data_IF_420105940683
#
_entry.id   IF_420105940683
#
_cell.length_a   1.000
_cell.length_b   1.000
_cell.length_c   1.000
_cell.angle_alpha   90.00
_cell.angle_beta   90.00
_cell.angle_gamma   90.00
#
_symmetry.space_group_name_H-M   'P 1'
#
loop_
_entity.id
_entity.type
_entity.pdbx_description
1 polymer ?
#
# COMPACT_ATOMS: atom_id res chain seq x y z
N UNK A 1 -8.30 -4.74 -24.36
CA UNK A 1 -9.40 -5.21 -23.18
C UNK A 1 -9.05 -5.53 -22.04
N UNK A 2 -8.39 -6.85 -22.15
CA UNK A 2 -8.16 -7.94 -20.97
C UNK A 2 -6.72 -7.09 -20.20
N UNK A 3 -6.15 -6.56 -20.22
CA UNK A 3 -5.13 -6.01 -19.68
C UNK A 3 -5.72 -4.72 -19.13
N UNK A 4 -6.77 -3.99 -19.13
CA UNK A 4 -7.07 -2.96 -18.03
C UNK A 4 -6.84 -2.80 -17.00
N UNK A 5 -6.87 -3.81 -15.58
CA UNK A 5 -6.39 -3.97 -14.75
C UNK A 5 -5.21 -3.82 -14.39
N UNK A 6 -3.81 -4.38 -15.60
CA UNK A 6 -2.87 -4.10 -15.44
C UNK A 6 -2.66 -2.61 -15.68
N UNK A 7 -2.89 -2.42 -16.50
CA UNK A 7 -2.58 -0.41 -16.68
C UNK A 7 -2.70 -0.05 -15.79
N UNK A 8 -4.45 -0.36 -15.12
CA UNK A 8 -4.66 0.76 -13.98
C UNK A 8 -3.58 0.52 -12.73
N UNK A 9 -3.02 -0.79 -12.35
CA UNK A 9 -1.86 -0.99 -11.45
C UNK A 9 -0.63 -0.37 -11.90
N UNK A 10 -0.19 -0.32 -13.33
CA UNK A 10 1.05 0.45 -13.57
C UNK A 10 0.74 2.36 -13.42
N UNK A 11 -0.48 2.53 -14.06
CA UNK A 11 -0.51 3.98 -13.44
C UNK A 11 -0.88 4.56 -12.72
N UNK A 12 -1.02 3.31 -11.12
CA UNK A 12 -0.83 4.07 -9.70
C UNK A 12 0.22 3.96 -9.12
N UNK A 13 1.24 2.83 -9.48
CA UNK A 13 2.45 2.47 -8.97
C UNK A 13 3.76 3.53 -9.73
N UNK A 14 3.50 3.83 -10.75
CA UNK A 14 4.82 4.17 -11.66
C UNK A 14 4.88 3.30 -11.87
N UNK A 15 6.35 3.30 -13.28
CA UNK A 15 6.95 2.22 -14.10
C UNK A 15 8.20 1.46 -13.15
N UNK A 16 9.16 2.29 -12.44
CA UNK A 16 10.28 1.81 -11.71
C UNK A 16 10.14 1.56 -10.36
N UNK A 17 9.07 1.45 -9.76
CA UNK A 17 8.82 1.69 -8.69
C UNK A 17 8.34 0.02 -7.77
N UNK A 18 9.41 -0.48 -7.04
CA UNK A 18 8.65 -1.95 -6.12
C UNK A 18 7.65 -1.72 -5.41
N UNK A 19 6.99 -2.57 -5.78
CA UNK A 19 5.51 -2.68 -4.76
C UNK A 19 5.04 -3.94 -4.57
N UNK A 20 4.38 -4.06 -3.00
CA UNK A 20 3.80 -4.87 -2.82
C UNK A 20 2.08 -4.99 -2.61
N UNK A 21 1.56 -5.78 -2.85
CA UNK A 21 -0.03 -6.01 -2.86
C UNK A 21 -0.75 -6.61 -1.70
N UNK A 22 -1.53 -5.72 -1.35
CA UNK A 22 -2.27 -5.94 0.07
C UNK A 22 -3.98 -6.27 0.18
N UNK A 23 -4.32 -7.28 0.18
CA UNK A 23 -6.23 -7.01 -0.28
C UNK A 23 -6.78 -6.56 0.94
N UNK A 24 -6.05 -6.11 1.85
CA UNK A 24 -6.77 -5.42 3.15
C UNK A 24 -5.91 -5.44 4.24
N UNK A 25 -6.20 -4.07 5.18
CA UNK A 25 -5.53 -3.68 5.98
C UNK A 25 -5.57 -4.83 7.21
N UNK A 26 -4.53 -6.43 7.76
CA UNK A 26 -4.20 -6.90 8.76
C UNK A 26 -4.44 -6.09 10.11
N UNK A 27 -5.21 -5.51 10.27
CA UNK A 27 -5.32 -5.05 12.05
C UNK A 27 -4.21 -5.78 12.79
N UNK A 28 -5.09 -7.25 12.81
CA UNK A 28 -4.88 -8.40 14.08
C UNK A 28 -3.26 -8.73 13.63
N UNK A 29 -2.84 -8.48 12.65
CA UNK A 29 -1.70 -9.16 12.10
C UNK A 29 -0.65 -8.28 11.33
N UNK A 30 -0.35 -6.75 11.76
CA UNK A 30 0.83 -5.60 11.14
C UNK A 30 2.07 -6.16 10.77
N UNK A 31 2.75 -7.03 11.71
CA UNK A 31 3.89 -7.75 11.04
C UNK A 31 4.32 -7.57 9.70
N UNK A 32 2.91 -8.07 9.18
CA UNK A 32 3.22 -8.23 7.72
C UNK A 32 3.13 -7.64 6.83
N UNK A 33 2.83 -6.20 6.85
CA UNK A 33 2.87 -5.47 6.03
C UNK A 33 3.88 -4.51 6.52
N UNK A 34 3.99 -4.23 7.77
CA UNK A 34 5.09 -3.45 8.74
C UNK A 34 6.33 -3.93 8.09
N UNK A 35 6.69 -5.32 7.92
CA UNK A 35 7.68 -6.12 7.67
C UNK A 35 7.99 -5.41 5.80
N UNK A 36 7.33 -5.56 5.35
CA UNK A 36 7.61 -4.91 3.88
C UNK A 36 7.92 -3.38 4.10
N UNK A 37 7.27 -2.64 4.93
CA UNK A 37 7.61 -1.21 5.08
C UNK A 37 8.87 -0.95 5.40
N UNK A 38 9.72 -1.70 6.56
CA UNK A 38 11.04 -1.82 6.79
C UNK A 38 11.96 -2.49 6.29
N UNK A 39 11.42 -3.49 4.94
CA UNK A 39 12.21 -3.60 3.47
C UNK A 39 12.54 -2.49 2.48
N UNK A 40 11.41 -1.63 2.23
CA UNK A 40 11.36 -0.38 1.74
C UNK A 40 12.55 0.78 2.56
N UNK A 41 12.36 0.99 3.30
CA UNK A 41 12.86 1.52 4.15
C UNK A 41 14.34 1.27 3.84
N UNK A 42 14.57 0.39 4.35
CA UNK A 42 16.22 0.09 4.03
C UNK A 42 16.83 -0.60 3.41
N UNK A 43 15.88 -0.56 1.91
CA UNK A 43 16.58 -0.49 0.65
C UNK A 43 16.12 0.24 -0.05
N UNK A 44 15.92 0.30 -1.92
CA UNK A 44 15.39 1.40 -2.11
C UNK A 44 14.03 1.97 -2.51
N UNK A 45 13.38 1.70 -1.10
CA UNK A 45 11.86 2.55 -1.35
C UNK A 45 10.80 1.59 -1.98
N UNK A 46 10.13 1.81 -1.76
CA UNK A 46 8.88 0.96 -2.73
C UNK A 46 7.14 1.51 -2.26
N UNK A 47 6.44 0.65 -2.84
CA UNK A 47 4.98 1.47 -2.54
C UNK A 47 4.40 0.20 -1.96
N UNK A 48 3.32 0.03 -0.83
CA UNK A 48 2.49 -0.86 -0.63
C UNK A 48 1.18 -0.50 -1.03
N UNK A 49 0.81 -1.41 -1.44
CA UNK A 49 -1.18 -0.72 -2.25
C UNK A 49 -1.89 -1.95 -2.04
N UNK A 50 -2.53 -1.42 -0.72
CA UNK A 50 -3.81 -1.64 -0.17
C UNK A 50 -5.35 -1.84 -0.94
N UNK A 51 -5.74 -2.96 -1.01
CA UNK A 51 -7.26 -3.35 -1.78
C UNK A 51 -6.93 -3.74 -2.75
N UNK A 52 -6.08 -4.46 -2.81
CA UNK A 52 -5.61 -5.40 -4.44
C UNK A 52 -5.50 -6.66 -4.12
N UNK A 53 -6.17 -7.35 -4.95
CA UNK A 53 -5.59 -9.11 -4.72
C UNK A 53 -4.20 -9.57 -5.58
N UNK A 54 -3.96 -10.84 -4.94
CA UNK A 54 -2.89 -11.08 -5.76
C UNK A 54 -2.63 -11.52 -7.35
N UNK A 55 -3.99 -11.56 -7.49
CA UNK A 55 -4.14 -11.69 -8.91
C UNK A 55 -4.53 -10.48 -9.64
N UNK A 56 -3.46 -9.22 -8.96
CA UNK A 56 -4.04 -7.88 -9.69
C UNK A 56 -5.24 -7.22 -9.65
N UNK A 57 -6.33 -7.83 -9.10
CA UNK A 57 -8.02 -7.85 -9.16
C UNK A 57 -7.84 -6.40 -7.96
N UNK A 58 -8.62 -4.58 -8.54
CA UNK A 58 -8.85 -4.02 -7.74
C UNK A 58 -10.12 -4.07 -7.05
N UNK A 59 -10.40 -4.60 -5.53
CA UNK A 59 -11.31 -4.76 -4.33
C UNK A 59 -11.61 -3.80 -3.78
N UNK A 60 -10.69 -2.75 -3.62
CA UNK A 60 -11.65 -1.46 -3.03
C UNK A 60 -11.01 -2.11 -1.30
N UNK A 61 -11.13 -0.83 -0.18
CA UNK A 61 -11.31 -0.85 0.50
C UNK A 61 -12.61 -0.80 1.22
N UNK A 62 -13.16 -0.78 2.53
CA UNK A 62 -14.35 -0.24 3.20
C UNK A 62 -13.88 1.18 3.74
N UNK A 63 -13.30 1.31 4.44
CA UNK A 63 -12.77 2.66 4.86
C UNK A 63 -11.16 2.49 4.77
N UNK A 64 -11.37 3.20 3.60
CA UNK A 64 -10.04 3.84 3.01
C UNK A 64 -9.27 4.87 4.05
N UNK A 65 -10.03 5.86 4.56
CA UNK A 65 -9.56 6.67 5.78
C UNK A 65 -9.29 6.30 6.73
N UNK A 66 -10.03 5.50 7.31
CA UNK A 66 -9.76 4.92 8.63
C UNK A 66 -8.47 3.88 8.58
N UNK A 67 -8.44 2.78 7.33
CA UNK A 67 -7.46 2.20 7.20
C UNK A 67 -6.06 3.06 6.65
N UNK A 68 -5.93 4.37 6.58
CA UNK A 68 -4.49 4.78 6.46
C UNK A 68 -4.48 5.57 7.50
N UNK A 69 -5.13 5.90 8.44
CA UNK A 69 -5.01 6.42 9.80
C UNK A 69 -4.26 5.63 10.32
N UNK A 70 -4.77 4.41 10.71
CA UNK A 70 -4.08 3.01 11.32
C UNK A 70 -2.89 2.88 10.64
N UNK A 71 -2.54 2.78 9.52
CA UNK A 71 -1.41 2.59 9.13
C UNK A 71 -0.14 3.47 9.77
N UNK A 72 -0.79 4.94 9.21
CA UNK A 72 0.15 5.80 10.27
C UNK A 72 0.40 5.76 11.37
N UNK A 73 -0.48 5.38 12.19
CA UNK A 73 -0.23 4.69 13.90
C UNK A 73 0.64 3.55 14.04
N UNK A 74 0.39 2.48 13.28
CA UNK A 74 1.13 1.17 13.34
C UNK A 74 2.58 1.60 12.96
N UNK A 75 2.81 2.61 12.00
CA UNK A 75 4.35 2.47 12.13
C UNK A 75 5.05 3.57 12.71
N UNK A 76 4.22 4.38 13.39
CA UNK A 76 4.90 5.44 14.29
C UNK A 76 5.06 5.01 15.51
N UNK A 77 4.21 3.63 15.90
CA UNK A 77 4.61 2.95 17.47
C UNK A 77 5.14 1.53 16.98
N UNK A 78 5.49 1.24 16.09
CA UNK A 78 5.94 0.04 15.64
C UNK A 78 7.40 0.06 15.45
N UNK A 79 8.03 1.19 14.55
CA UNK A 79 8.94 1.06 13.99
C UNK A 79 10.05 2.03 14.57
N UNK A 80 11.22 1.78 14.76
CA UNK A 80 12.03 2.52 14.84
C UNK A 80 13.51 2.50 14.52
N UNK A 81 13.85 3.44 13.77
CA UNK A 81 13.61 4.79 13.50
C UNK A 81 12.35 4.55 12.67
N UNK A 82 11.30 5.47 12.52
CA UNK A 82 9.75 5.78 12.35
C UNK A 82 10.73 6.19 10.37
N UNK A 83 9.95 5.21 9.71
CA UNK A 83 10.81 5.69 8.50
C UNK A 83 10.19 6.63 7.69
N UNK A 84 10.36 7.53 6.47
CA UNK A 84 9.88 8.92 5.60
C UNK A 84 8.67 7.70 5.05
N UNK A 85 7.27 8.24 5.19
CA UNK A 85 6.39 7.61 4.04
C UNK A 85 5.66 8.13 3.78
N UNK A 86 4.55 8.53 2.99
CA UNK A 86 3.38 9.00 2.46
C UNK A 86 2.02 8.28 2.23
N UNK A 87 1.27 8.53 2.56
CA UNK A 87 -0.27 7.94 2.68
C UNK A 87 -1.08 8.82 1.11
N UNK A 88 -1.07 8.26 0.18
CA UNK A 88 -2.18 8.33 -0.94
C UNK A 88 -3.22 7.61 -1.03
N UNK A 89 -4.48 8.51 -1.11
CA UNK A 89 -5.66 7.62 -0.86
C UNK A 89 -6.06 7.94 -2.76
N UNK A 90 -6.68 6.48 -2.99
CA UNK A 90 -6.82 6.61 -4.66
C UNK A 90 -8.00 6.01 -4.73
N UNK A 91 -9.05 6.40 -5.92
CA UNK A 91 -10.08 5.84 -6.16
C UNK A 91 -10.28 5.61 -7.54
N UNK A 92 -10.84 4.01 -8.03
CA UNK A 92 -10.95 3.62 -9.63
C UNK A 92 -11.72 2.65 -9.51
N UNK A 93 -12.75 3.25 -10.08
CA UNK A 93 -14.46 2.70 -10.33
C UNK A 93 -15.24 2.05 -9.74
N UNK A 94 -14.83 3.13 -8.91
CA UNK A 94 -16.07 3.61 -7.28
C UNK A 94 -15.17 2.87 -5.97
N UNK A 95 -14.03 2.28 -6.51
CA UNK A 95 -13.13 1.14 -5.18
C UNK A 95 -11.91 2.37 -4.51
N UNK A 96 -12.38 2.41 -3.80
CA UNK A 96 -11.30 3.63 -2.84
C UNK A 96 -9.74 2.29 -2.65
N UNK A 97 -8.74 2.94 -2.75
CA UNK A 97 -6.74 1.78 -2.28
C UNK A 97 -6.47 3.09 -1.27
N UNK A 98 -5.58 2.53 -1.04
CA UNK A 98 -4.36 3.54 -0.25
C UNK A 98 -3.26 2.57 -0.38
N UNK A 99 -2.26 3.84 -0.96
CA UNK A 99 -1.00 3.66 -1.21
C UNK A 99 0.06 4.59 -0.29
N UNK A 100 0.26 3.47 -0.09
CA UNK A 100 1.62 4.05 1.17
C UNK A 100 3.07 3.90 0.58
N UNK A 101 3.12 5.07 0.31
CA UNK A 101 4.80 5.30 -0.24
C UNK A 101 5.66 4.99 0.88
N UNK A 102 6.88 4.58 0.72
CA UNK A 102 8.07 4.44 1.54
C UNK A 102 9.37 5.05 1.15
N UNK A 103 10.00 5.57 1.97
CA UNK A 103 10.91 6.17 1.36
C UNK A 103 12.24 5.70 1.65
N UNK A 104 13.41 5.29 1.15
CA UNK A 104 14.81 4.75 1.61
C UNK A 104 15.50 5.34 2.36
#
# INVERSE_FOLDING_TARGET
>A
MSNTMELDIKSLIGEATAYDKKQMLEVRRPKSWLKSVSAFANGEGGILVFGISDDDQILGLDDAEGDAEKISEEIKSKLDPVPVVRLELKETDGKKLVLLHVYP
#
